data_IF_414683721133
#
_entry.id   IF_414683721133
#
_cell.length_a   1.000
_cell.length_b   1.000
_cell.length_c   1.000
_cell.angle_alpha   90.00
_cell.angle_beta   90.00
_cell.angle_gamma   90.00
#
_symmetry.space_group_name_H-M   'P 1'
#
loop_
_entity.id
_entity.type
_entity.pdbx_description
1 polymer ?
#
# COMPACT_ATOMS: atom_id res chain seq x y z
N UNK A 1 -3.10 -41.73 47.32
CA UNK A 1 -3.38 -41.70 45.91
C UNK A 1 -3.07 -40.34 45.56
N UNK A 2 -2.23 -40.15 44.15
CA UNK A 2 -2.00 -38.70 43.73
C UNK A 2 -2.79 -38.86 42.69
N UNK A 3 -3.09 -37.58 42.22
CA UNK A 3 -4.42 -37.44 41.13
C UNK A 3 -3.13 -36.76 40.25
N UNK A 4 -2.99 -37.26 39.41
CA UNK A 4 -2.22 -36.93 38.20
C UNK A 4 -3.44 -35.86 37.35
N UNK A 5 -2.82 -34.65 37.68
CA UNK A 5 -3.81 -33.51 36.24
C UNK A 5 -2.87 -33.45 34.98
N UNK A 6 -3.27 -34.21 34.20
CA UNK A 6 -3.05 -33.85 32.66
C UNK A 6 -3.58 -32.65 32.12
N UNK A 7 -2.86 -31.58 32.25
CA UNK A 7 -2.81 -30.45 31.13
C UNK A 7 -2.94 -30.61 29.68
N UNK A 8 -3.68 -30.85 29.06
CA UNK A 8 -3.86 -30.71 28.00
C UNK A 8 -3.83 -29.30 27.14
N UNK A 9 -2.71 -28.94 26.99
CA UNK A 9 -2.18 -27.77 26.02
C UNK A 9 -3.23 -27.81 25.06
N UNK A 10 -3.88 -27.21 24.93
CA UNK A 10 -4.37 -26.89 23.50
C UNK A 10 -3.90 -25.43 22.44
N UNK A 11 -2.93 -26.32 21.67
CA UNK A 11 -2.36 -25.58 20.25
C UNK A 11 -3.59 -24.90 19.54
N UNK A 12 -3.87 -23.51 19.85
CA UNK A 12 -4.12 -22.82 18.80
C UNK A 12 -3.76 -22.71 17.52
N UNK A 13 -4.52 -23.79 16.65
CA UNK A 13 -4.62 -23.80 15.45
C UNK A 13 -4.50 -22.35 15.19
N UNK A 14 -3.26 -21.86 14.86
CA UNK A 14 -3.52 -20.29 14.39
C UNK A 14 -3.66 -20.41 12.88
N UNK A 15 -4.65 -20.49 12.02
CA UNK A 15 -5.63 -20.70 10.79
C UNK A 15 -4.89 -19.71 10.12
N UNK A 16 -3.67 -20.30 8.75
CA UNK A 16 -3.12 -18.76 8.16
C UNK A 16 -4.33 -18.27 7.68
N UNK A 17 -4.35 -17.05 7.40
CA UNK A 17 -5.27 -15.93 6.77
C UNK A 17 -4.94 -16.42 5.39
N UNK A 18 -5.45 -17.56 4.85
CA UNK A 18 -6.02 -17.87 3.61
C UNK A 18 -7.15 -17.00 2.90
N UNK A 19 -7.23 -15.58 2.45
CA UNK A 19 -8.35 -15.28 1.90
C UNK A 19 -8.19 -13.52 1.53
N UNK A 20 -7.10 -13.00 1.94
CA UNK A 20 -6.69 -11.70 1.02
C UNK A 20 -6.96 -11.50 -0.07
N UNK A 21 -7.81 -10.68 -1.11
CA UNK A 21 -7.44 -10.48 -2.44
C UNK A 21 -6.13 -9.93 -2.61
N UNK A 22 -5.41 -10.36 -3.74
CA UNK A 22 -4.92 -10.09 -4.59
C UNK A 22 -5.48 -8.76 -5.36
N UNK A 23 -4.38 -8.09 -5.34
CA UNK A 23 -4.39 -6.84 -5.96
C UNK A 23 -3.14 -6.03 -6.64
N UNK A 24 -2.45 -6.32 -6.82
CA UNK A 24 -1.25 -6.32 -7.85
C UNK A 24 -1.19 -6.71 -8.76
N UNK A 25 -1.09 -6.23 -10.23
CA UNK A 25 -0.95 -6.50 -11.31
C UNK A 25 0.40 -6.68 -11.74
N UNK A 26 0.97 -8.11 -11.61
CA UNK A 26 2.51 -8.29 -11.82
C UNK A 26 2.73 -8.19 -13.33
N UNK A 27 2.16 -8.02 -14.61
CA UNK A 27 1.89 -7.86 -15.90
C UNK A 27 2.19 -6.72 -16.48
N UNK A 28 1.71 -5.77 -15.68
CA UNK A 28 1.55 -4.58 -15.84
C UNK A 28 2.81 -3.52 -15.83
N UNK A 29 3.52 -2.59 -16.74
CA UNK A 29 4.75 -1.87 -16.69
C UNK A 29 4.07 -0.83 -15.78
N UNK A 30 5.23 -0.53 -14.36
CA UNK A 30 4.73 0.11 -13.73
C UNK A 30 4.70 1.80 -14.30
N UNK A 31 6.06 2.00 -14.99
CA UNK A 31 5.87 3.48 -15.66
C UNK A 31 5.08 3.67 -16.40
N UNK A 32 4.30 2.86 -17.27
CA UNK A 32 3.06 3.15 -17.98
C UNK A 32 2.03 3.35 -17.08
N UNK A 33 2.26 2.70 -15.99
CA UNK A 33 0.66 2.64 -14.96
C UNK A 33 1.11 4.08 -14.48
N UNK A 34 1.82 4.42 -13.98
CA UNK A 34 2.24 5.52 -13.42
C UNK A 34 2.04 7.29 -14.35
N UNK A 35 2.57 7.00 -15.27
CA UNK A 35 2.14 7.76 -16.30
C UNK A 35 0.28 8.29 -16.80
N UNK A 36 -0.46 6.92 -16.47
CA UNK A 36 -1.73 6.62 -16.53
C UNK A 36 -2.56 7.61 -15.76
N UNK A 37 -1.75 7.29 -14.46
CA UNK A 37 -2.40 7.77 -13.10
C UNK A 37 -2.22 9.01 -13.28
N UNK A 38 -1.15 9.75 -13.78
CA UNK A 38 -0.83 10.89 -13.40
C UNK A 38 -1.83 12.08 -14.90
N UNK A 39 -2.37 11.46 -15.86
CA UNK A 39 -2.87 11.62 -16.95
C UNK A 39 -4.56 11.80 -16.13
N UNK A 40 -5.37 10.66 -15.45
CA UNK A 40 -6.00 10.76 -14.65
C UNK A 40 -6.41 11.85 -14.06
N UNK A 41 -5.26 12.03 -12.92
CA UNK A 41 -5.34 12.36 -11.59
C UNK A 41 -5.06 14.47 -12.17
N UNK A 42 -4.33 14.66 -13.27
CA UNK A 42 -4.59 16.41 -13.90
C UNK A 42 -6.06 16.50 -14.56
N UNK A 43 -6.37 15.62 -14.85
CA UNK A 43 -8.26 15.48 -15.52
C UNK A 43 -8.91 15.52 -14.36
N UNK A 44 -8.92 14.83 -12.81
CA UNK A 44 -9.74 15.17 -12.54
C UNK A 44 -9.68 16.00 -10.93
N UNK A 45 -8.37 16.74 -11.23
CA UNK A 45 -7.79 17.73 -10.21
C UNK A 45 -7.45 17.14 -8.65
N UNK A 46 -6.86 15.88 -8.75
CA UNK A 46 -5.92 15.10 -7.95
C UNK A 46 -4.64 14.69 -8.27
N UNK A 47 -4.34 13.95 -7.03
CA UNK A 47 -3.18 13.83 -6.63
C UNK A 47 -3.04 11.99 -6.92
N UNK A 48 -1.72 11.36 -6.95
CA UNK A 48 -1.73 10.28 -6.92
C UNK A 48 -0.94 9.27 -5.67
N UNK A 49 -1.55 8.66 -5.62
CA UNK A 49 -1.12 7.57 -4.64
C UNK A 49 -0.50 6.33 -5.02
N UNK A 50 0.81 6.17 -5.43
CA UNK A 50 1.46 4.98 -5.15
C UNK A 50 1.59 4.25 -4.03
N UNK A 51 1.08 2.91 -3.95
CA UNK A 51 0.72 2.12 -2.71
C UNK A 51 2.49 0.79 -3.30
N UNK A 52 3.38 0.47 -3.14
CA UNK A 52 4.62 -0.21 -3.60
C UNK A 52 4.97 -1.57 -2.87
N UNK A 53 4.00 -2.31 -3.42
CA UNK A 53 4.48 -3.72 -2.94
C UNK A 53 3.94 -4.65 -3.13
N UNK A 54 3.37 -5.93 -3.36
CA UNK A 54 2.83 -7.02 -3.97
C UNK A 54 1.86 -8.16 -3.57
N UNK A 55 1.71 -8.65 -3.93
CA UNK A 55 0.86 -9.71 -3.50
C UNK A 55 1.61 -11.10 -2.66
N UNK A 56 3.17 -11.23 -2.73
CA UNK A 56 4.03 -11.74 -1.82
C UNK A 56 3.92 -11.09 -0.63
N UNK A 57 3.06 -9.59 0.02
CA UNK A 57 3.38 -8.97 0.93
C UNK A 57 1.91 -9.13 1.48
N UNK A 58 2.28 -9.83 2.83
CA UNK A 58 0.89 -10.01 3.75
C UNK A 58 0.59 -8.50 3.80
N UNK A 59 1.27 -7.62 4.61
CA UNK A 59 0.74 -6.37 5.07
C UNK A 59 0.33 -5.27 3.97
N UNK A 60 0.91 -5.49 2.94
CA UNK A 60 0.35 -5.08 1.66
C UNK A 60 -1.37 -5.16 1.39
N UNK A 61 -1.71 -6.37 1.26
CA UNK A 61 -3.01 -6.51 1.28
C UNK A 61 -4.00 -6.53 2.09
N UNK A 62 -3.25 -6.55 3.63
CA UNK A 62 -4.36 -6.20 4.44
C UNK A 62 -4.50 -4.84 4.55
N UNK A 63 -3.42 -4.07 4.18
CA UNK A 63 -4.07 -2.24 3.83
C UNK A 63 -4.68 -2.01 3.14
N UNK A 64 -4.87 -2.79 2.07
CA UNK A 64 -5.76 -2.75 0.63
C UNK A 64 -7.58 -2.90 1.25
N UNK A 65 -7.24 -4.37 2.23
CA UNK A 65 -8.79 -4.47 2.74
C UNK A 65 -8.99 -3.78 3.79
N UNK A 66 -7.97 -3.23 4.74
CA UNK A 66 -8.82 -1.85 5.43
C UNK A 66 -9.21 -0.71 4.59
N UNK A 67 -8.58 0.18 3.67
CA UNK A 67 -9.10 1.33 3.31
C UNK A 67 -10.44 1.13 2.38
N UNK A 68 -10.22 -0.22 2.04
CA UNK A 68 -11.49 -0.55 1.01
C UNK A 68 -13.05 -1.10 1.70
N UNK A 69 -12.69 -1.56 2.95
CA UNK A 69 -14.22 -1.75 4.12
C UNK A 69 -14.37 -0.60 4.72
N UNK A 70 -13.16 0.37 5.11
CA UNK A 70 -13.66 1.45 5.85
C UNK A 70 -14.53 2.86 5.03
N UNK A 71 -15.48 2.74 5.16
CA UNK A 71 -15.78 3.57 3.83
C UNK A 71 -15.77 5.35 4.28
N UNK A 72 -15.73 5.79 5.19
CA UNK A 72 -14.64 7.20 5.47
C UNK A 72 -13.18 7.34 4.64
N UNK A 73 -12.41 6.19 5.21
CA UNK A 73 -11.55 6.19 4.25
C UNK A 73 -11.43 5.78 3.11
N UNK A 74 -12.06 5.31 2.59
CA UNK A 74 -12.97 5.07 1.15
C UNK A 74 -12.87 5.84 -0.05
N UNK A 75 -13.80 6.64 0.96
CA UNK A 75 -14.58 8.06 0.30
C UNK A 75 -13.71 8.78 0.18
N UNK A 76 -12.41 9.27 1.49
CA UNK A 76 -11.49 10.51 1.43
C UNK A 76 -10.43 10.04 -0.10
N UNK A 77 -10.20 8.79 0.21
CA UNK A 77 -9.36 8.19 -1.22
C UNK A 77 -9.84 8.51 -2.54
N UNK A 78 -10.77 8.24 -3.21
CA UNK A 78 -11.62 8.52 -3.97
C UNK A 78 -12.00 10.12 -4.37
N UNK A 79 -12.17 10.31 -3.62
CA UNK A 79 -12.49 11.90 -3.62
C UNK A 79 -11.40 12.77 -4.17
N UNK A 80 -9.87 12.70 -3.69
CA UNK A 80 -8.55 13.58 -3.72
C UNK A 80 -7.76 12.46 -4.79
N UNK A 81 -7.84 11.41 -4.63
CA UNK A 81 -6.67 10.62 -5.17
C UNK A 81 -7.03 9.49 -6.02
N UNK A 82 -6.23 9.67 -7.48
CA UNK A 82 -5.88 8.35 -8.39
C UNK A 82 -5.17 7.38 -7.33
N UNK A 83 -5.61 6.36 -6.78
CA UNK A 83 -4.86 5.39 -6.10
C UNK A 83 -4.30 3.76 -6.80
N UNK A 84 -3.16 3.94 -6.95
CA UNK A 84 -2.68 2.40 -7.90
C UNK A 84 -1.95 1.79 -6.89
N UNK A 85 -2.18 0.66 -6.98
CA UNK A 85 -1.17 -0.77 -6.45
C UNK A 85 0.00 -0.97 -7.48
N UNK A 86 1.08 -0.36 -7.41
CA UNK A 86 2.45 -0.39 -8.35
C UNK A 86 3.58 -1.61 -7.41
N UNK A 87 3.15 -2.67 -8.48
CA UNK A 87 4.17 -4.00 -7.95
C UNK A 87 5.29 -3.80 -8.28
N UNK A 88 5.93 -4.27 -7.07
CA UNK A 88 7.64 -4.79 -7.26
C UNK A 88 7.68 -6.07 -6.49
N UNK A 89 8.62 -7.15 -6.77
CA UNK A 89 8.89 -7.84 -6.19
C UNK A 89 10.48 -8.72 -6.13
N UNK A 90 10.81 -7.82 -4.49
CA UNK A 90 12.26 -8.06 -4.50
C UNK A 90 13.08 -9.50 -5.33
N UNK A 91 12.66 -10.26 -5.45
CA UNK A 91 12.89 -12.24 -5.44
C UNK A 91 12.76 -12.21 -6.76
N UNK A 92 12.32 -11.01 -7.70
CA UNK A 92 12.15 -11.16 -9.14
C UNK A 92 13.05 -10.52 -9.33
N UNK A 93 14.36 -10.88 -9.99
CA UNK A 93 15.31 -9.85 -10.35
C UNK A 93 15.03 -10.04 -12.28
N UNK A 94 15.02 -11.07 -12.57
CA UNK A 94 15.80 -11.78 -13.85
C UNK A 94 14.37 -11.74 -14.75
N UNK A 95 13.15 -11.11 -14.55
CA UNK A 95 12.27 -10.77 -15.81
C UNK A 95 12.21 -9.69 -16.60
N UNK A 96 11.35 -9.26 -17.63
CA UNK A 96 11.22 -7.92 -18.15
C UNK A 96 10.66 -6.80 -17.20
N UNK A 97 9.74 -7.20 -16.11
CA UNK A 97 9.26 -6.43 -15.60
C UNK A 97 10.56 -5.90 -14.49
N UNK A 98 12.10 -6.93 -13.73
CA UNK A 98 12.94 -6.52 -13.25
C UNK A 98 13.13 -5.04 -13.54
N UNK A 99 13.54 -4.61 -14.74
CA UNK A 99 13.98 -3.67 -15.14
C UNK A 99 13.39 -2.33 -15.25
N UNK A 100 11.91 -2.60 -15.32
CA UNK A 100 10.87 -1.27 -15.12
C UNK A 100 10.32 -1.07 -13.61
N UNK A 101 10.86 -1.94 -12.60
CA UNK A 101 10.68 -2.30 -11.25
C UNK A 101 11.55 -0.85 -10.97
N UNK A 102 12.81 -1.04 -11.00
CA UNK A 102 14.17 -0.49 -10.85
C UNK A 102 14.34 0.99 -11.48
N UNK A 103 13.58 0.87 -12.29
CA UNK A 103 12.95 2.41 -12.71
C UNK A 103 11.97 3.12 -12.38
N UNK A 104 11.09 2.72 -11.54
CA UNK A 104 9.86 2.79 -10.81
C UNK A 104 10.41 3.20 -9.71
N UNK A 105 11.43 2.50 -8.79
CA UNK A 105 11.93 2.39 -7.78
C UNK A 105 12.66 4.23 -7.61
N UNK A 106 13.48 3.66 -8.71
CA UNK A 106 14.24 5.40 -9.17
C UNK A 106 13.47 6.68 -8.58
N UNK A 107 12.40 6.59 -10.33
CA UNK A 107 11.51 7.52 -10.79
C UNK A 107 10.63 7.93 -8.85
N UNK A 108 10.60 6.95 -7.93
CA UNK A 108 9.59 7.17 -6.46
C UNK A 108 10.53 7.67 -5.76
N UNK A 109 11.53 8.24 -5.66
CA UNK A 109 13.09 8.54 -4.78
C UNK A 109 13.07 7.19 -4.31
N UNK A 110 13.18 5.94 -4.66
CA UNK A 110 13.80 4.69 -3.93
C UNK A 110 13.06 4.29 -2.74
N UNK A 111 11.64 4.13 -2.47
CA UNK A 111 10.57 4.19 -1.38
C UNK A 111 11.09 2.98 -0.48
N UNK A 112 11.41 2.06 -1.23
CA UNK A 112 12.21 0.56 -1.10
C UNK A 112 12.41 0.97 0.33
N UNK A 113 13.19 1.53 0.49
CA UNK A 113 14.11 1.83 1.87
C UNK A 113 13.34 1.94 3.47
N UNK A 114 12.29 1.87 3.13
CA UNK A 114 10.82 2.16 4.42
C UNK A 114 10.45 0.49 4.11
N UNK A 115 10.60 -0.44 3.28
CA UNK A 115 9.97 -1.51 3.49
C UNK A 115 8.50 -1.50 3.15
N UNK A 116 8.13 -2.50 2.67
CA UNK A 116 6.47 -3.07 1.95
C UNK A 116 5.75 -2.93 2.82
N UNK A 117 3.89 -2.62 3.09
CA UNK A 117 4.31 -1.35 1.78
C UNK A 117 4.71 0.03 2.45
N UNK A 118 4.44 0.53 0.91
CA UNK A 118 5.17 2.07 1.05
C UNK A 118 4.56 2.69 0.14
N UNK A 119 4.09 4.07 0.79
CA UNK A 119 3.38 5.08 0.25
C UNK A 119 3.59 6.43 -0.86
N UNK A 120 4.16 6.55 -1.97
CA UNK A 120 4.24 7.83 -2.29
C UNK A 120 3.13 8.82 -2.74
N UNK A 121 3.17 9.83 -2.58
CA UNK A 121 2.30 10.79 -3.18
C UNK A 121 2.73 12.07 -4.25
N UNK A 122 2.36 11.76 -5.25
CA UNK A 122 2.60 12.53 -6.48
C UNK A 122 1.62 13.75 -6.97
N UNK A 123 2.11 14.91 -6.78
CA UNK A 123 1.45 15.64 -7.50
C UNK A 123 1.22 15.15 -8.97
N UNK A 124 -0.01 16.54 -9.39
CA UNK A 124 -0.01 16.27 -11.00
C UNK A 124 0.86 16.01 -12.03
N UNK A 125 1.87 16.63 -11.80
CA UNK A 125 3.22 16.93 -12.59
C UNK A 125 4.10 15.39 -12.52
N UNK A 126 3.77 14.76 -11.69
CA UNK A 126 4.63 13.80 -11.15
C UNK A 126 5.71 13.95 -10.00
N UNK A 127 5.60 14.88 -9.52
CA UNK A 127 6.48 15.19 -8.52
C UNK A 127 6.37 14.41 -6.92
N UNK A 128 7.45 13.70 -6.36
CA UNK A 128 7.07 13.19 -5.16
C UNK A 128 6.71 14.07 -3.88
N UNK A 129 5.92 14.42 -3.35
CA UNK A 129 5.51 15.00 -2.41
C UNK A 129 5.77 14.42 -1.16
N UNK A 130 5.40 13.13 -0.70
CA UNK A 130 5.90 12.64 0.03
C UNK A 130 6.12 11.12 0.02
N UNK A 131 6.86 10.21 1.07
CA UNK A 131 6.88 9.27 1.37
C UNK A 131 6.62 8.90 2.84
N UNK A 132 5.44 7.62 3.11
CA UNK A 132 5.12 7.53 3.99
C UNK A 132 5.23 6.25 3.98
N UNK A 133 6.32 5.99 5.25
CA UNK A 133 6.36 4.12 6.13
C UNK A 133 5.07 3.78 6.49
N UNK A 134 4.89 2.72 6.26
CA UNK A 134 3.36 2.24 6.65
C UNK A 134 3.78 1.56 8.01
N UNK A 135 4.77 1.22 8.64
CA UNK A 135 5.03 1.21 10.22
C UNK A 135 4.52 2.34 11.15
N UNK A 136 4.31 3.19 10.66
CA UNK A 136 3.64 4.42 10.96
C UNK A 136 2.28 4.83 11.47
N UNK A 137 1.34 3.63 10.84
CA UNK A 137 -0.36 3.91 10.29
C UNK A 137 -0.44 2.14 11.27
N UNK A 138 0.36 1.55 11.23
CA UNK A 138 0.13 0.23 12.20
C UNK A 138 -0.61 0.33 13.63
N UNK A 139 -1.29 -0.52 14.32
CA UNK A 139 -1.80 -0.82 15.35
C UNK A 139 -1.76 -2.08 15.53
N UNK A 140 -1.03 -2.93 16.48
CA UNK A 140 -1.25 -4.55 16.69
C UNK A 140 -0.94 -5.42 15.41
N UNK A 141 -2.07 -6.47 14.72
CA UNK A 141 -2.07 -7.11 13.25
C UNK A 141 -2.26 -6.62 12.44
N UNK A 142 -3.11 -4.94 12.24
CA UNK A 142 -3.49 -4.17 11.31
C UNK A 142 -3.05 -3.18 11.50
N UNK A 143 -4.03 -1.74 11.30
CA UNK A 143 -3.77 -0.40 10.88
C UNK A 143 -4.68 0.32 11.60
N UNK A 144 -4.38 1.47 12.13
CA UNK A 144 -4.84 2.30 12.82
C UNK A 144 -5.53 3.68 11.96
N UNK A 145 -7.35 3.43 12.05
CA UNK A 145 -7.85 4.53 11.72
C UNK A 145 -7.38 6.06 11.44
N UNK A 146 -7.37 6.46 12.49
CA UNK A 146 -7.34 7.96 13.08
C UNK A 146 -5.51 8.20 12.33
N UNK A 147 -4.64 7.09 12.28
CA UNK A 147 -3.55 7.33 11.42
C UNK A 147 -3.46 7.44 9.87
N UNK A 148 -3.90 6.30 9.69
CA UNK A 148 -4.33 6.52 7.91
C UNK A 148 -5.34 7.48 7.35
N UNK A 149 -6.30 8.09 8.01
CA UNK A 149 -7.19 9.51 7.62
C UNK A 149 -6.41 10.47 8.18
N UNK A 150 -5.50 10.36 9.09
CA UNK A 150 -4.63 11.71 8.92
C UNK A 150 -3.31 11.46 7.85
N UNK A 151 -2.83 10.36 7.59
CA UNK A 151 -1.92 10.54 6.48
C UNK A 151 -2.44 11.27 4.69
N UNK A 152 -3.66 10.23 4.64
CA UNK A 152 -4.55 11.05 3.65
C UNK A 152 -4.82 12.22 3.68
N UNK A 153 -5.56 12.80 4.38
CA UNK A 153 -6.23 13.87 4.65
C UNK A 153 -5.21 15.53 4.47
N UNK A 154 -3.64 15.04 5.30
CA UNK A 154 -2.59 15.69 5.00
C UNK A 154 -2.01 16.27 3.53
N UNK A 155 -2.23 15.17 2.80
CA UNK A 155 -1.85 15.13 1.62
C UNK A 155 -2.86 15.10 0.39
N UNK A 156 -3.93 15.59 0.65
CA UNK A 156 -4.95 16.35 -0.48
C UNK A 156 -4.37 17.53 -1.17
N UNK A 157 -4.92 17.40 -2.24
CA UNK A 157 -4.50 18.59 -3.48
C UNK A 157 -5.30 20.27 -2.39
N UNK A 158 -6.43 20.40 -1.80
CA UNK A 158 -6.49 21.16 -1.07
C UNK A 158 -5.55 21.57 0.14
N UNK A 159 -5.21 20.36 0.56
CA UNK A 159 -4.19 20.68 2.15
C UNK A 159 -2.87 20.99 1.87
N UNK A 160 -2.20 20.65 0.58
CA UNK A 160 -1.19 20.48 -0.47
C UNK A 160 -0.92 22.11 -0.87
N UNK A 161 -2.29 22.99 -1.52
CA UNK A 161 -1.94 24.00 -1.89
C UNK A 161 -2.95 25.51 -1.42
N UNK A 162 -3.47 24.95 0.03
CA UNK A 162 -3.92 25.94 1.03
C UNK A 162 -2.66 26.85 1.36
#
# INVERSE_FOLDING_TARGET
>A
MAALISATAFAQDVKPQTGLKKVYDESINQMEQIDKALIQAKKEGKFVICQVGGNWCPWCLRFTDFITKDADISKLISDNFVYIHVNYNPRKKDDANAKTAEAMLKRLNNPGRFGYPVFVVLNQNGKVLHIQDSSFLEEGQGYNKEKVMRFFKNWTPKAVNS
#
